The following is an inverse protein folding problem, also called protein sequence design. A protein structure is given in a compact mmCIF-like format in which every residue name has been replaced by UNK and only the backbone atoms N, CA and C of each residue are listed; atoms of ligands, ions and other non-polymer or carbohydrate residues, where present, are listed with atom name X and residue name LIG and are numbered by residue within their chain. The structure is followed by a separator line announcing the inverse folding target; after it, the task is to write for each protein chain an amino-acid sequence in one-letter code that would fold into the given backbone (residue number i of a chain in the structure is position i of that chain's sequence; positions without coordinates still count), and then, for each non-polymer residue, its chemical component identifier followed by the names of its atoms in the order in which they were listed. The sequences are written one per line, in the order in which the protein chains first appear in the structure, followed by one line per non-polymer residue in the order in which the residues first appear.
data_IF_815961778988
#
_entry.id   IF_815961778988
#
_cell.length_a   1.000
_cell.length_b   1.000
_cell.length_c   1.000
_cell.angle_alpha   90.00
_cell.angle_beta   90.00
_cell.angle_gamma   90.00
#
_symmetry.space_group_name_H-M   'P 1'
#
loop_
_entity.id
_entity.type
_entity.pdbx_description
1 polymer ?
#
# COMPACT_ATOMS: atom_id res chain seq x y z
N UNK A 1 -9.78 51.88 -21.55
CA UNK A 1 -10.08 50.70 -20.84
C UNK A 1 -9.33 50.00 -21.00
N UNK A 2 -8.94 49.74 -19.98
CA UNK A 2 -8.43 48.38 -19.63
C UNK A 2 -8.59 46.96 -20.07
N UNK A 3 -8.52 46.17 -20.99
CA UNK A 3 -9.16 44.95 -20.80
C UNK A 3 -7.73 43.95 -19.78
N UNK A 4 -8.74 43.61 -19.24
CA UNK A 4 -8.72 42.45 -17.93
C UNK A 4 -8.42 40.95 -18.99
N UNK A 5 -6.65 40.87 -18.83
CA UNK A 5 -6.21 39.71 -19.70
C UNK A 5 -6.94 38.49 -18.58
N UNK A 6 -8.59 38.22 -19.30
CA UNK A 6 -8.48 36.80 -18.18
C UNK A 6 -6.91 35.92 -18.15
N UNK A 7 -6.49 35.86 -17.25
CA UNK A 7 -5.46 35.06 -17.15
C UNK A 7 -6.34 33.36 -16.93
N UNK A 8 -6.30 32.44 -18.27
CA UNK A 8 -6.83 31.81 -18.55
C UNK A 8 -5.87 30.65 -17.45
N UNK A 9 -6.51 29.99 -16.54
CA UNK A 9 -6.06 29.13 -15.64
C UNK A 9 -5.45 28.15 -16.52
N UNK A 10 -4.37 27.43 -16.59
CA UNK A 10 -3.73 26.40 -17.28
C UNK A 10 -4.81 25.46 -16.53
N UNK A 11 -5.74 24.93 -17.60
CA UNK A 11 -6.65 23.68 -16.93
C UNK A 11 -5.69 22.41 -16.49
N UNK A 12 -5.88 21.34 -15.82
CA UNK A 12 -5.40 20.05 -15.44
C UNK A 12 -5.35 19.20 -16.48
N UNK A 13 -4.15 19.10 -17.04
CA UNK A 13 -4.05 17.48 -17.74
C UNK A 13 -4.40 16.16 -17.04
N UNK A 14 -5.81 16.16 -17.28
CA UNK A 14 -6.31 14.52 -15.93
C UNK A 14 -5.87 13.99 -16.90
N UNK A 15 -5.63 13.59 -18.07
CA UNK A 15 -5.62 12.28 -19.17
C UNK A 15 -3.99 12.04 -18.60
N UNK A 16 -3.35 13.04 -18.79
CA UNK A 16 -1.66 12.81 -18.36
C UNK A 16 -1.50 12.43 -16.89
N UNK A 17 -2.60 12.62 -15.94
CA UNK A 17 -2.52 12.14 -14.25
C UNK A 17 -3.25 10.89 -14.47
N UNK A 18 -4.08 10.50 -14.81
CA UNK A 18 -4.50 8.98 -15.14
C UNK A 18 -3.45 7.97 -15.51
N UNK A 19 -2.97 8.54 -16.56
CA UNK A 19 -2.00 7.84 -17.02
C UNK A 19 -0.46 6.95 -16.37
N UNK A 20 -0.67 8.29 -15.36
CA UNK A 20 0.58 8.25 -14.48
C UNK A 20 0.77 7.75 -13.54
N UNK A 21 -0.67 7.48 -12.62
CA UNK A 21 -1.37 6.59 -11.64
C UNK A 21 -1.22 5.30 -12.22
N UNK A 22 -2.02 5.13 -13.26
CA UNK A 22 -2.30 3.64 -13.82
C UNK A 22 -0.63 3.07 -13.94
N UNK A 23 -0.08 3.64 -14.40
CA UNK A 23 1.69 3.40 -14.30
C UNK A 23 2.30 2.82 -13.05
N UNK A 24 1.73 4.18 -12.01
CA UNK A 24 2.43 3.63 -10.50
C UNK A 24 2.15 2.54 -10.04
N UNK A 25 0.60 2.03 -10.18
CA UNK A 25 0.38 0.88 -9.97
C UNK A 25 0.93 -0.66 -10.79
N UNK A 26 0.23 -0.29 -12.27
CA UNK A 26 1.29 -1.17 -13.02
C UNK A 26 2.62 -1.59 -12.51
N UNK A 27 3.87 -0.68 -12.42
CA UNK A 27 4.90 -1.05 -12.25
C UNK A 27 5.25 -1.84 -10.56
N UNK A 28 3.73 -1.55 -9.50
CA UNK A 28 3.90 -2.48 -8.58
C UNK A 28 3.46 -3.51 -8.55
N UNK A 29 2.06 -4.16 -9.41
CA UNK A 29 1.84 -5.11 -9.44
C UNK A 29 2.75 -5.85 -10.49
N UNK A 30 3.30 -5.29 -11.73
CA UNK A 30 4.65 -6.05 -12.18
C UNK A 30 5.58 -6.46 -11.07
N UNK A 31 6.07 -5.71 -10.18
CA UNK A 31 7.01 -5.98 -9.23
C UNK A 31 7.03 -7.05 -8.23
N UNK A 32 5.33 -7.24 -7.67
CA UNK A 32 5.02 -8.18 -6.70
C UNK A 32 4.99 -9.69 -7.85
N UNK A 33 4.50 -9.40 -9.07
CA UNK A 33 4.85 -10.92 -9.96
C UNK A 33 5.86 -11.13 -10.29
N UNK A 34 7.11 -9.87 -10.53
CA UNK A 34 8.37 -10.53 -10.73
C UNK A 34 9.20 -11.07 -8.91
N UNK A 35 9.03 -11.00 -8.18
CA UNK A 35 9.27 -11.06 -6.55
C UNK A 35 8.32 -13.02 -6.76
N UNK A 36 7.15 -12.85 -6.37
CA UNK A 36 6.65 -13.79 -6.20
C UNK A 36 6.59 -15.27 -7.97
N UNK A 37 6.63 -14.89 -8.97
CA UNK A 37 6.83 -15.71 -9.89
C UNK A 37 8.44 -15.92 -9.72
N UNK A 38 9.15 -14.97 -9.53
CA UNK A 38 11.00 -15.65 -9.28
C UNK A 38 10.85 -17.05 -8.50
N UNK A 39 9.96 -17.48 -7.58
CA UNK A 39 10.14 -17.94 -6.31
C UNK A 39 8.68 -18.83 -6.73
N UNK A 40 8.38 -19.33 -7.44
CA UNK A 40 6.50 -19.93 -7.64
C UNK A 40 6.71 -21.02 -9.05
N UNK A 41 6.30 -22.08 -8.43
CA UNK A 41 6.51 -23.11 -9.95
C UNK A 41 4.93 -22.89 -10.35
N UNK A 42 4.15 -23.02 -11.77
CA UNK A 42 3.26 -22.97 -12.31
C UNK A 42 2.28 -23.42 -11.35
N UNK A 43 2.54 -24.28 -10.57
CA UNK A 43 1.27 -24.80 -10.10
C UNK A 43 1.02 -24.17 -8.45
N UNK A 44 2.24 -23.34 -8.08
CA UNK A 44 2.06 -22.71 -6.76
C UNK A 44 1.39 -21.35 -7.19
N UNK A 45 1.44 -21.06 -7.96
CA UNK A 45 0.82 -19.27 -8.77
C UNK A 45 -0.86 -19.21 -8.38
N UNK A 46 -1.66 -20.51 -7.98
CA UNK A 46 -2.34 -20.76 -8.15
C UNK A 46 -2.83 -20.37 -6.59
N UNK A 47 -2.06 -20.90 -5.69
CA UNK A 47 -1.84 -20.77 -4.40
C UNK A 47 -1.68 -19.62 -3.95
N UNK A 48 -0.60 -19.00 -4.52
CA UNK A 48 -0.39 -17.41 -4.26
C UNK A 48 -1.32 -16.33 -4.40
N UNK A 49 -2.56 -16.81 -5.81
CA UNK A 49 -3.46 -15.62 -6.02
C UNK A 49 -4.81 -16.12 -4.74
N UNK A 50 -4.84 -17.77 -4.86
CA UNK A 50 -5.89 -17.52 -3.68
C UNK A 50 -5.07 -17.39 -2.21
N UNK A 51 -4.13 -17.02 -1.70
CA UNK A 51 -3.89 -16.71 -0.50
C UNK A 51 -3.39 -15.39 -0.39
N UNK A 52 -3.33 -14.66 -1.12
CA UNK A 52 -3.11 -13.15 -1.44
C UNK A 52 -3.93 -12.13 -2.60
N UNK A 53 -4.66 -12.81 -3.35
CA UNK A 53 -5.60 -12.44 -4.01
C UNK A 53 -6.88 -11.22 -3.44
N UNK A 54 -7.06 -11.47 -2.06
CA UNK A 54 -7.60 -10.00 -1.81
C UNK A 54 -6.82 -9.19 -1.25
N UNK A 55 -5.53 -9.28 -1.05
CA UNK A 55 -4.21 -8.11 -1.08
C UNK A 55 -4.33 -7.35 -2.11
N UNK A 56 -4.02 -7.92 -3.18
CA UNK A 56 -4.31 -7.73 -4.68
C UNK A 56 -5.42 -6.88 -5.34
N UNK A 57 -6.59 -7.36 -4.85
CA UNK A 57 -7.53 -6.38 -5.52
C UNK A 57 -7.84 -5.42 -4.07
N UNK A 58 -7.67 -5.40 -3.61
CA UNK A 58 -7.68 -4.21 -2.42
C UNK A 58 -6.59 -3.08 -3.23
N UNK A 59 -5.48 -3.43 -3.73
CA UNK A 59 -4.66 -2.38 -4.14
C UNK A 59 -5.10 -2.16 -6.24
N UNK A 60 -5.93 -2.62 -6.50
CA UNK A 60 -6.53 -2.90 -7.53
C UNK A 60 -7.97 -1.52 -7.75
N UNK A 61 -8.54 -2.11 -5.98
CA UNK A 61 -9.69 -1.16 -5.86
C UNK A 61 -9.21 0.50 -5.79
N UNK A 62 -8.11 0.63 -5.19
CA UNK A 62 -6.97 1.44 -4.30
C UNK A 62 -6.83 2.64 -5.64
N UNK A 63 -6.55 1.97 -6.53
CA UNK A 63 -5.74 2.47 -8.01
C UNK A 63 -7.23 3.58 -8.29
N UNK A 64 -8.77 2.79 -8.79
CA UNK A 64 -9.30 3.26 -8.82
C UNK A 64 -10.63 4.67 -8.41
N UNK A 65 -9.89 4.03 -7.17
CA UNK A 65 -10.55 5.58 -6.06
C UNK A 65 -9.65 6.53 -6.03
N UNK A 66 -8.30 6.49 -6.62
CA UNK A 66 -6.61 7.26 -6.29
C UNK A 66 -7.24 8.47 -8.03
N UNK A 67 -7.77 7.13 -9.35
CA UNK A 67 -7.83 8.28 -9.97
C UNK A 67 -8.90 8.77 -10.13
N UNK A 68 -10.17 8.57 -9.51
CA UNK A 68 -11.70 9.01 -9.41
C UNK A 68 -11.47 10.01 -8.15
N UNK A 69 -10.61 10.42 -7.17
CA UNK A 69 -10.11 11.06 -6.05
C UNK A 69 -9.58 12.63 -7.27
N UNK A 70 -8.60 12.19 -7.67
CA UNK A 70 -7.52 13.01 -8.65
C UNK A 70 -8.90 13.50 -9.47
N UNK A 71 -9.14 13.12 -10.15
CA UNK A 71 -10.84 13.92 -10.90
C UNK A 71 -11.23 14.89 -10.39
N UNK A 72 -12.26 14.45 -8.90
CA UNK A 72 -12.87 15.44 -8.52
C UNK A 72 -11.98 16.35 -7.90
N UNK A 73 -10.45 15.92 -7.49
CA UNK A 73 -9.35 17.32 -6.93
C UNK A 73 -9.14 18.43 -8.44
N UNK A 74 -9.35 17.92 -9.71
CA UNK A 74 -8.99 18.47 -10.88
C UNK A 74 -10.33 19.48 -10.79
N UNK A 75 -11.40 19.40 -10.33
CA UNK A 75 -12.66 20.62 -10.31
C UNK A 75 -12.12 21.84 -9.45
N UNK A 76 -11.17 21.14 -8.41
CA UNK A 76 -10.90 22.42 -7.46
C UNK A 76 -10.13 23.71 -7.86
N UNK A 77 -10.70 24.72 -7.98
CA UNK A 77 -9.96 26.11 -8.95
C UNK A 77 -8.64 26.44 -7.90
N UNK A 78 -8.68 26.09 -6.77
CA UNK A 78 -7.41 26.50 -5.89
C UNK A 78 -6.34 25.86 -6.01
N UNK A 79 -6.38 24.72 -6.63
CA UNK A 79 -5.25 24.03 -6.68
C UNK A 79 -4.77 23.91 -7.78
N UNK A 80 -3.70 24.06 -8.37
CA UNK A 80 -2.59 24.09 -9.48
C UNK A 80 -1.73 23.42 -10.17
N UNK A 81 -1.37 23.13 -11.02
CA UNK A 81 -1.23 22.07 -12.00
C UNK A 81 0.30 21.10 -11.37
N UNK A 82 1.26 22.13 -10.53
CA UNK A 82 2.22 21.87 -9.28
C UNK A 82 1.79 20.88 -8.68
N UNK A 83 0.62 21.62 -7.73
CA UNK A 83 0.20 20.52 -6.85
C UNK A 83 -0.27 19.31 -7.33
N UNK A 84 -1.02 19.11 -8.34
CA UNK A 84 -0.79 17.42 -8.91
C UNK A 84 0.27 16.93 -9.03
N UNK A 85 1.18 17.12 -10.13
CA UNK A 85 2.42 16.86 -10.21
C UNK A 85 3.52 16.50 -9.01
N UNK A 86 3.52 17.36 -7.90
CA UNK A 86 4.13 16.69 -5.98
C UNK A 86 3.02 15.74 -6.13
N UNK A 87 1.88 15.72 -5.92
CA UNK A 87 1.16 14.75 -5.45
C UNK A 87 1.29 13.49 -5.82
N UNK A 88 1.66 13.44 -7.85
CA UNK A 88 2.06 12.32 -8.43
C UNK A 88 3.15 11.65 -7.79
N UNK A 89 4.21 12.71 -7.58
CA UNK A 89 5.80 12.41 -7.00
C UNK A 89 5.36 11.70 -5.94
N UNK A 90 4.35 12.16 -4.61
CA UNK A 90 4.54 11.35 -3.58
C UNK A 90 4.08 10.19 -3.48
N UNK A 91 2.87 9.68 -4.55
CA UNK A 91 2.51 8.19 -4.50
C UNK A 91 3.37 7.64 -5.67
N UNK A 92 3.85 8.11 -6.30
CA UNK A 92 5.13 7.21 -7.06
C UNK A 92 5.87 6.59 -5.81
N UNK A 93 6.65 7.73 -4.74
CA UNK A 93 7.49 7.91 -3.74
C UNK A 93 6.80 6.54 -2.75
N UNK A 94 5.25 6.49 -2.42
CA UNK A 94 4.79 5.58 -1.75
C UNK A 94 4.86 4.18 -2.00
N UNK A 95 4.56 3.66 -3.31
CA UNK A 95 4.47 2.67 -3.87
C UNK A 95 5.91 2.24 -4.15
N UNK A 96 6.89 3.14 -4.80
CA UNK A 96 8.46 3.14 -4.88
C UNK A 96 8.70 2.05 -3.40
N UNK A 97 8.00 2.72 -2.08
CA UNK A 97 8.73 2.24 -0.94
C UNK A 97 8.27 0.98 -0.70
N UNK A 98 6.89 0.63 -0.85
CA UNK A 98 6.44 -0.62 -1.10
C UNK A 98 6.93 -1.65 -1.81
N UNK A 99 7.51 -1.42 -2.92
CA UNK A 99 8.79 -2.11 -3.65
C UNK A 99 9.91 -2.57 -2.74
N UNK A 100 10.51 -1.56 -2.38
CA UNK A 100 11.73 -2.06 -2.04
C UNK A 100 11.70 -2.66 -0.73
N UNK A 101 10.39 -2.24 -0.23
CA UNK A 101 9.88 -3.51 0.86
C UNK A 101 9.84 -4.59 0.16
N UNK A 102 9.15 -5.41 -0.77
CA UNK A 102 9.22 -6.09 -1.13
C UNK A 102 10.64 -7.11 -1.67
N UNK A 103 11.22 -6.17 -2.31
CA UNK A 103 12.93 -6.67 -2.61
C UNK A 103 13.51 -6.64 -1.76
N UNK A 104 13.36 -6.71 -0.47
CA UNK A 104 14.08 -6.16 0.47
C UNK A 104 14.08 -7.57 1.70
N UNK A 105 15.21 -7.85 1.69
CA UNK A 105 15.71 -9.23 2.46
C UNK A 105 14.56 -8.59 3.98
N UNK A 106 13.47 -8.44 4.25
CA UNK A 106 12.90 -8.20 5.80
C UNK A 106 12.89 -9.37 6.48
N UNK A 107 13.17 -10.15 6.32
CA UNK A 107 13.62 -11.50 7.50
C UNK A 107 15.06 -11.50 7.66
N UNK A 108 16.03 -11.51 6.86
CA UNK A 108 17.25 -11.78 7.44
C UNK A 108 18.00 -10.39 8.63
N UNK A 109 18.55 -11.64 9.43
CA UNK A 109 19.02 -10.87 10.59
C UNK A 109 20.41 -10.28 10.17
N UNK A 110 20.63 -8.64 9.95
CA UNK A 110 21.29 -8.05 9.91
C UNK A 110 21.28 -6.94 9.78
N UNK A 111 20.10 -6.29 8.72
CA UNK A 111 19.89 -5.07 8.31
C UNK A 111 18.59 -3.94 9.03
N UNK A 112 17.86 -5.39 9.58
CA UNK A 112 16.42 -4.57 10.79
C UNK A 112 16.74 -4.67 11.68
N UNK A 113 15.68 -3.55 12.76
CA UNK A 113 15.73 -3.86 13.88
C UNK A 113 13.81 -4.31 13.88
N UNK A 114 13.58 -5.31 14.30
CA UNK A 114 11.90 -6.28 14.78
C UNK A 114 11.94 -6.33 16.21
N UNK A 115 11.32 -5.11 16.08
CA UNK A 115 10.55 -5.47 18.20
C UNK A 115 9.11 -5.55 17.68
N UNK A 116 8.92 -6.84 18.73
CA UNK A 116 7.80 -7.88 18.78
C UNK A 116 6.99 -7.01 20.08
N UNK A 117 6.02 -7.38 19.79
CA UNK A 117 5.17 -7.29 21.28
C UNK A 117 4.14 -8.38 21.39
N UNK A 118 4.12 -8.86 22.65
CA UNK A 118 3.83 -9.72 23.06
C UNK A 118 2.43 -9.65 24.35
N UNK A 119 1.31 -10.03 24.58
CA UNK A 119 0.57 -9.84 25.81
C UNK A 119 0.00 -11.57 25.87
N UNK A 120 -0.16 -11.58 27.30
CA UNK A 120 -0.75 -12.91 27.59
C UNK A 120 -0.11 -14.55 26.31
N UNK A 121 1.46 -14.67 25.96
CA UNK A 121 1.54 -15.23 25.02
C UNK A 121 1.38 -15.21 24.00
N UNK A 122 0.43 -14.18 23.62
CA UNK A 122 0.12 -13.82 22.31
C UNK A 122 0.80 -12.65 21.35
N UNK A 123 1.27 -12.63 20.35
CA UNK A 123 1.68 -11.46 19.47
C UNK A 123 0.65 -10.48 19.05
N UNK A 124 1.00 -9.18 19.41
CA UNK A 124 -0.10 -8.31 19.30
C UNK A 124 0.19 -7.09 18.59
N UNK A 125 1.84 -7.04 18.31
CA UNK A 125 1.91 -6.00 17.58
C UNK A 125 3.80 -6.59 16.77
N UNK A 126 4.36 -6.28 15.90
CA UNK A 126 5.34 -6.36 15.32
C UNK A 126 5.72 -5.06 14.37
N UNK A 127 6.69 -4.09 14.69
CA UNK A 127 7.24 -3.26 14.68
C UNK A 127 8.84 -3.35 13.87
N UNK A 128 8.92 -2.93 12.65
CA UNK A 128 9.84 -3.30 11.72
C UNK A 128 11.03 -1.97 11.00
N UNK A 129 12.36 -1.93 11.87
CA UNK A 129 12.61 -0.34 11.13
C UNK A 129 14.01 -1.19 10.77
N UNK A 130 14.22 -0.62 9.58
CA UNK A 130 15.96 -0.66 8.65
C UNK A 130 16.73 -0.05 9.60
N UNK A 131 17.80 -0.93 9.32
CA UNK A 131 19.32 -0.39 10.04
C UNK A 131 19.81 0.84 9.71
N UNK A 132 20.42 0.77 8.53
CA UNK A 132 21.43 1.62 7.88
C UNK A 132 21.00 2.91 6.89
N UNK A 133 19.94 3.71 7.93
CA UNK A 133 19.44 5.11 7.38
C UNK A 133 18.52 5.32 6.63
N UNK A 134 17.73 4.12 6.23
CA UNK A 134 16.55 4.42 5.39
C UNK A 134 15.49 4.48 6.58
N UNK A 135 14.65 5.90 6.42
CA UNK A 135 13.65 5.79 7.58
C UNK A 135 12.32 5.40 6.97
N UNK A 136 12.35 3.82 6.77
CA UNK A 136 10.87 3.22 6.57
C UNK A 136 11.04 2.09 7.55
N UNK A 137 9.84 2.35 8.18
CA UNK A 137 9.24 1.48 9.33
C UNK A 137 7.85 0.74 9.16
N UNK A 138 7.77 -0.28 9.71
CA UNK A 138 6.91 -1.49 9.39
C UNK A 138 5.90 -1.35 10.70
N UNK A 139 4.61 -1.59 10.49
CA UNK A 139 4.00 -1.50 11.80
C UNK A 139 2.80 -2.65 10.97
N UNK A 140 2.60 -3.72 12.23
CA UNK A 140 1.72 -4.76 12.35
C UNK A 140 0.96 -4.72 13.34
N UNK A 141 -0.58 -4.40 13.72
CA UNK A 141 -0.74 -4.08 15.01
C UNK A 141 -2.24 -5.62 15.04
N UNK A 142 -1.68 -6.19 14.93
CA UNK A 142 -2.45 -7.67 14.87
C UNK A 142 -4.19 -7.15 15.54
N UNK A 143 -3.43 -6.96 17.08
CA UNK A 143 -5.35 -6.75 17.98
C UNK A 143 -5.13 -5.13 18.19
N UNK A 144 -6.24 -4.78 18.39
CA UNK A 144 -6.57 -3.16 18.93
C UNK A 144 -6.23 -3.61 20.42
N UNK A 145 -5.81 -2.04 20.87
CA UNK A 145 -5.04 -2.09 22.43
C UNK A 145 -5.55 -0.44 22.42
N UNK A 146 -5.52 0.01 23.70
CA UNK A 146 -6.48 1.68 24.20
C UNK A 146 -5.51 2.65 23.43
N UNK A 147 -4.14 2.35 22.99
CA UNK A 147 -3.39 3.17 22.65
C UNK A 147 -3.30 2.88 21.04
N UNK A 148 -3.38 1.93 20.61
CA UNK A 148 -2.97 1.72 19.04
C UNK A 148 -4.71 0.75 18.49
N UNK A 149 -5.09 1.64 17.00
CA UNK A 149 -5.71 0.60 16.01
C UNK A 149 -4.92 -0.65 15.43
N UNK A 150 -5.76 -1.38 15.46
CA UNK A 150 -5.13 -2.65 14.54
C UNK A 150 -4.90 -2.28 13.15
N UNK A 151 -3.79 -2.49 12.79
CA UNK A 151 -3.49 -1.92 11.58
C UNK A 151 -2.55 -2.69 10.75
N UNK A 152 -2.29 -1.92 8.93
CA UNK A 152 -1.10 -2.40 8.32
C UNK A 152 -0.72 -1.05 8.10
N UNK A 153 0.59 -0.52 8.54
CA UNK A 153 1.60 0.49 8.37
C UNK A 153 2.72 0.50 7.60
N UNK A 154 2.95 1.23 6.50
CA UNK A 154 4.07 1.18 5.76
C UNK A 154 4.36 2.87 5.85
N UNK A 155 5.42 3.26 6.18
CA UNK A 155 6.38 4.62 6.34
C UNK A 155 7.24 4.73 6.07
N UNK A 156 7.31 5.47 4.95
CA UNK A 156 8.77 6.33 4.77
C UNK A 156 9.18 7.30 5.10
N UNK A 157 9.97 8.22 5.90
CA UNK A 157 10.84 9.66 5.89
C UNK A 157 11.49 9.27 5.58
N UNK A 158 11.75 10.88 4.64
CA UNK A 158 12.97 11.29 3.36
C UNK A 158 14.13 12.50 4.46
N UNK A 159 14.88 12.38 3.95
CA UNK A 159 16.03 13.49 4.71
C UNK A 159 15.71 14.43 4.83
N UNK A 160 14.22 15.27 4.35
CA UNK A 160 13.98 16.68 4.68
C UNK A 160 12.96 16.35 6.01
N UNK A 161 12.41 14.82 6.25
CA UNK A 161 11.39 14.90 7.37
C UNK A 161 10.00 14.58 6.84
N UNK A 162 10.14 14.35 5.04
CA UNK A 162 8.67 14.34 4.55
C UNK A 162 8.11 13.03 4.65
N UNK A 163 6.95 12.80 5.38
CA UNK A 163 6.05 11.55 5.84
C UNK A 163 5.49 11.42 4.14
N UNK A 164 5.56 9.89 3.99
CA UNK A 164 5.08 9.00 3.24
C UNK A 164 4.38 7.99 3.27
N UNK A 165 3.14 7.75 3.45
CA UNK A 165 2.40 6.85 3.96
C UNK A 165 1.73 5.87 3.54
N UNK A 166 1.52 4.94 3.50
CA UNK A 166 0.01 3.39 3.06
C UNK A 166 -0.37 2.99 4.07
N UNK A 167 -1.58 3.21 5.02
CA UNK A 167 -1.99 2.66 6.16
C UNK A 167 -3.31 1.89 5.94
N UNK A 168 -3.40 0.81 6.30
CA UNK A 168 -4.64 -0.01 5.88
C UNK A 168 -5.17 -0.21 7.80
N UNK A 169 -6.69 0.29 8.17
CA UNK A 169 -7.02 0.41 9.75
C UNK A 169 -8.16 0.03 9.52
N UNK A 170 -8.92 -0.63 10.47
CA UNK A 170 -10.28 -1.04 11.15
C UNK A 170 -10.86 -0.09 11.43
N UNK A 171 -11.59 0.49 10.54
CA UNK A 171 -12.47 2.01 10.95
C UNK A 171 -13.75 1.45 11.83
N UNK A 172 -13.47 2.20 13.27
CA UNK A 172 -15.02 1.79 13.76
C UNK A 172 -15.80 3.40 14.01
N UNK A 173 -15.73 3.98 13.72
CA UNK A 173 -16.28 5.22 13.20
C UNK A 173 -17.35 4.70 12.07
N UNK A 174 -16.64 4.47 10.46
CA UNK A 174 -18.12 4.59 9.78
C UNK A 174 -18.06 2.82 9.43
N UNK A 175 -17.46 2.08 10.53
CA UNK A 175 -17.67 0.35 9.96
C UNK A 175 -17.32 0.09 9.06
N UNK A 176 -15.70 -0.42 9.03
CA UNK A 176 -15.05 -1.14 7.84
C UNK A 176 -13.46 -1.15 7.52
N UNK A 177 -13.28 -1.40 6.69
CA UNK A 177 -11.90 -1.36 7.00
C UNK A 177 -11.16 -0.21 5.56
N UNK A 178 -10.49 0.41 6.34
CA UNK A 178 -10.23 1.68 5.07
C UNK A 178 -8.66 1.56 5.11
N UNK A 179 -8.39 2.34 3.76
CA UNK A 179 -6.94 2.64 3.52
C UNK A 179 -6.70 4.24 3.29
N UNK A 180 -5.13 4.45 4.57
CA UNK A 180 -5.04 5.93 4.18
C UNK A 180 -3.93 5.90 3.74
N UNK A 181 -3.92 7.09 2.40
CA UNK A 181 -2.58 7.21 1.58
C UNK A 181 -2.12 8.78 1.78
N UNK A 182 -1.09 8.74 3.01
CA UNK A 182 -0.93 9.97 3.33
C UNK A 182 0.41 10.40 2.56
N UNK A 183 0.56 11.92 2.41
CA UNK A 183 1.21 12.67 2.41
C UNK A 183 1.18 14.37 2.30
N UNK A 184 2.20 15.11 2.38
CA UNK A 184 2.05 16.58 2.71
C UNK A 184 1.09 17.29 1.10
N UNK A 185 1.55 16.41 0.34
CA UNK A 185 1.24 16.98 -1.18
C UNK A 185 -0.35 16.06 -1.48
N UNK A 186 -0.58 14.64 -1.14
CA UNK A 186 -1.68 14.09 -1.27
C UNK A 186 -2.46 14.85 -0.26
N UNK A 187 -2.55 15.17 0.55
CA UNK A 187 -3.14 15.41 2.05
C UNK A 187 -3.88 16.89 1.33
N UNK A 188 -2.95 18.23 0.31
CA UNK A 188 -3.57 19.33 -0.33
C UNK A 188 -4.51 18.94 -1.44
N UNK A 189 -4.26 18.04 -2.01
CA UNK A 189 -5.10 17.68 -3.15
C UNK A 189 -6.61 16.97 -2.43
N UNK A 190 -6.19 16.14 -1.98
CA UNK A 190 -7.45 15.29 -1.10
C UNK A 190 -8.29 16.06 -0.08
N UNK A 191 -7.63 17.02 0.63
CA UNK A 191 -8.04 17.90 2.24
C UNK A 191 -9.84 18.20 1.64
N UNK A 192 -10.36 18.11 0.80
CA UNK A 192 -11.67 19.29 0.22
C UNK A 192 -12.73 17.92 -0.70
N UNK A 193 -11.75 16.67 -1.03
CA UNK A 193 -12.59 15.40 -1.70
C UNK A 193 -13.73 14.52 -0.89
N UNK A 194 -14.63 14.34 -0.92
CA UNK A 194 -15.31 13.35 -0.08
C UNK A 194 -16.22 12.82 -1.14
N UNK A 195 -16.94 11.05 -0.98
CA UNK A 195 -17.66 10.57 -1.52
C UNK A 195 -18.12 9.16 -1.08
N UNK A 196 -19.19 8.73 -1.10
CA UNK A 196 -19.40 7.28 -0.48
C UNK A 196 -18.26 6.39 -0.10
N UNK A 197 -16.86 6.46 -1.15
CA UNK A 197 -15.82 5.74 -1.06
C UNK A 197 -14.88 6.62 0.54
N UNK A 198 -14.95 7.54 1.00
CA UNK A 198 -14.20 7.92 1.84
C UNK A 198 -14.09 9.64 1.63
N UNK A 199 -13.64 10.06 3.26
CA UNK A 199 -13.08 11.98 2.46
C UNK A 199 -11.86 11.92 2.98
N UNK A 200 -10.79 12.83 2.47
CA UNK A 200 -9.51 13.32 1.94
C UNK A 200 -8.83 12.04 1.72
N UNK A 201 -7.45 12.03 2.77
CA UNK A 201 -6.92 10.81 1.83
C UNK A 201 -7.37 9.43 2.44
N UNK A 202 -8.57 9.25 3.16
CA UNK A 202 -9.17 7.97 3.74
C UNK A 202 -10.06 7.14 2.30
N UNK A 203 -9.54 6.16 2.32
CA UNK A 203 -10.31 5.64 1.49
C UNK A 203 -11.08 4.38 2.05
N UNK A 204 -12.37 4.00 1.52
CA UNK A 204 -12.83 2.76 2.62
C UNK A 204 -12.80 1.82 1.63
N UNK A 205 -12.13 0.20 1.86
CA UNK A 205 -11.99 -0.53 0.99
C UNK A 205 -13.35 -2.02 1.02
N UNK A 206 -13.66 -2.03 0.19
CA UNK A 206 -15.09 -2.74 0.24
C UNK A 206 -15.04 -3.89 0.31
N UNK A 207 -13.34 -4.49 -0.37
CA UNK A 207 -13.20 -6.15 -1.12
C UNK A 207 -13.07 -6.30 0.69
N UNK A 208 -11.86 -5.91 1.73
CA UNK A 208 -11.34 -5.88 2.34
C UNK A 208 -12.59 -5.62 4.26
N UNK A 209 -13.37 -4.97 3.56
CA UNK A 209 -14.88 -5.08 4.29
C UNK A 209 -15.55 -5.85 4.16
N UNK A 210 -15.84 -6.16 3.31
CA UNK A 210 -16.99 -7.13 2.82
C UNK A 210 -16.27 -8.69 3.38
N UNK A 211 -14.72 -8.78 3.31
CA UNK A 211 -13.91 -10.23 4.11
C UNK A 211 -14.03 -10.24 5.59
N UNK A 212 -14.04 -8.29 6.27
CA UNK A 212 -13.75 -8.52 7.44
C UNK A 212 -14.89 -8.62 8.12
N UNK A 213 -15.90 -8.54 7.34
CA UNK A 213 -17.86 -8.29 7.98
C UNK A 213 -18.40 -9.36 7.79
N UNK A 214 -18.25 -10.23 6.52
CA UNK A 214 -19.01 -11.14 6.10
C UNK A 214 -19.24 -12.48 6.59
N UNK A 215 -18.50 -12.75 8.14
CA UNK A 215 -18.80 -13.84 8.62
C UNK A 215 -19.48 -13.17 10.32
N UNK A 216 -20.54 -11.46 10.27
CA UNK A 216 -21.11 -11.30 10.72
C UNK A 216 -20.50 -10.22 12.03
N UNK A 217 -20.78 -9.34 12.75
CA UNK A 217 -19.86 -7.88 13.60
C UNK A 217 -19.15 -9.07 14.68
N UNK A 218 -19.34 -10.57 15.04
CA UNK A 218 -19.09 -11.02 16.44
C UNK A 218 -17.55 -11.21 16.02
N UNK A 219 -16.72 -11.37 14.69
CA UNK A 219 -15.73 -11.97 14.02
C UNK A 219 -14.82 -11.00 13.64
N UNK A 220 -15.11 -9.83 13.36
CA UNK A 220 -14.93 -8.53 12.89
C UNK A 220 -12.60 -8.26 13.45
N UNK A 221 -12.49 -9.25 14.10
CA UNK A 221 -11.30 -8.70 14.65
C UNK A 221 -10.61 -9.68 14.48
N UNK A 222 -11.36 -10.76 14.41
CA UNK A 222 -10.15 -12.01 13.94
C UNK A 222 -10.10 -12.16 12.35
N UNK A 223 -11.06 -11.20 11.79
CA UNK A 223 -11.23 -11.63 10.39
C UNK A 223 -9.72 -10.42 9.76
N UNK A 224 -9.99 -9.25 10.96
CA UNK A 224 -8.89 -7.97 10.30
C UNK A 224 -7.46 -8.68 11.28
N UNK A 225 -7.42 -9.26 11.56
CA UNK A 225 -6.09 -9.74 12.69
C UNK A 225 -5.40 -10.87 11.24
N UNK A 226 -6.29 -11.45 10.21
CA UNK A 226 -5.74 -12.11 9.42
C UNK A 226 -5.74 -11.80 8.35
N UNK A 227 -5.97 -10.42 8.09
CA UNK A 227 -6.08 -9.58 6.84
C UNK A 227 -4.32 -9.02 7.43
N UNK A 228 -4.15 -8.56 8.29
CA UNK A 228 -2.90 -7.81 8.79
C UNK A 228 -1.37 -9.00 8.95
N UNK A 229 -2.42 -10.34 9.63
CA UNK A 229 -1.14 -11.29 9.40
C UNK A 229 -0.71 -11.57 7.82
N UNK A 230 -1.63 -11.41 6.57
CA UNK A 230 -1.70 -11.78 5.26
C UNK A 230 -0.52 -10.61 4.64
N UNK A 231 -1.04 -9.34 4.98
CA UNK A 231 0.20 -8.58 4.46
C UNK A 231 1.41 -8.31 5.18
N UNK A 232 1.68 -8.70 6.30
CA UNK A 232 2.81 -9.28 6.93
C UNK A 232 3.31 -10.28 6.52
N UNK A 233 2.91 -11.34 5.95
CA UNK A 233 3.30 -12.26 5.10
C UNK A 233 4.11 -11.60 4.01
N UNK A 234 2.55 -11.09 3.33
CA UNK A 234 2.80 -10.72 1.54
C UNK A 234 3.97 -9.57 1.32
N UNK A 235 4.05 -8.49 2.36
CA UNK A 235 5.35 -7.76 2.45
C UNK A 235 6.96 -8.38 2.69
N UNK A 236 6.72 -9.05 3.32
CA UNK A 236 7.97 -9.50 4.64
C UNK A 236 8.43 -11.42 4.22
N UNK A 237 7.93 -11.91 3.83
CA UNK A 237 8.19 -13.54 3.87
C UNK A 237 7.49 -13.66 1.88
N UNK A 238 7.84 -12.47 1.04
CA UNK A 238 7.97 -13.49 0.03
C UNK A 238 9.15 -14.18 0.05
N UNK A 239 8.05 -15.64 -0.88
CA UNK A 239 9.33 -16.60 -0.96
C UNK A 239 10.63 -16.17 -1.92
N UNK A 240 11.85 -16.54 -1.06
CA UNK A 240 13.12 -16.36 -2.03
C UNK A 240 12.88 -17.19 -3.38
N UNK A 241 13.15 -16.49 -3.93
CA UNK A 241 13.31 -16.88 -5.37
C UNK A 241 14.83 -17.50 -5.30
N UNK A 242 14.41 -18.67 -4.41
CA UNK A 242 16.15 -19.25 -4.63
C UNK A 242 16.42 -18.98 -5.91
N UNK A 243 18.08 -18.35 -6.29
CA UNK A 243 18.51 -18.35 -7.59
C UNK A 243 19.28 -19.56 -8.01
N UNK A 244 18.25 -20.30 -8.90
CA UNK A 244 18.42 -21.49 -9.57
C UNK A 244 19.69 -21.31 -9.81
N UNK A 245 20.85 -21.98 -9.15
CA UNK A 245 22.10 -22.39 -9.94
C UNK A 245 22.05 -22.99 -11.16
N UNK A 246 23.16 -22.89 -11.73
CA UNK A 246 22.97 -23.45 -13.58
C UNK A 246 23.36 -24.59 -13.33
N UNK A 247 23.90 -25.04 -11.78
CA UNK A 247 23.63 -26.48 -11.32
C UNK A 247 22.30 -27.62 -10.89
N UNK A 248 21.63 -25.98 -10.71
CA UNK A 248 20.14 -26.71 -10.59
C UNK A 248 19.56 -26.92 -11.93
N UNK A 249 19.65 -26.27 -12.83
CA UNK A 249 19.35 -26.14 -14.51
C UNK A 249 19.73 -27.64 -15.26
N UNK A 250 20.84 -27.78 -14.84
CA UNK A 250 21.54 -28.90 -15.41
C UNK A 250 21.30 -30.33 -14.74
N UNK A 251 20.75 -29.98 -13.53
CA UNK A 251 20.02 -30.98 -13.02
C UNK A 251 18.63 -31.67 -13.47
N UNK A 252 17.78 -30.29 -13.51
CA UNK A 252 16.75 -30.60 -13.82
C UNK A 252 16.32 -30.90 -15.36
N UNK A 253 17.51 -30.66 -16.26
CA UNK A 253 17.44 -31.37 -17.47
C UNK A 253 17.97 -32.29 -17.95
N UNK A 254 18.54 -33.29 -16.89
CA UNK A 254 19.10 -34.48 -17.40
C UNK A 254 18.23 -35.40 -16.61
N UNK A 255 17.50 -35.10 -15.88
CA UNK A 255 16.28 -36.06 -15.18
C UNK A 255 14.98 -36.39 -15.70
N UNK A 256 15.18 -35.64 -17.23
CA UNK A 256 14.51 -36.03 -18.28
C UNK A 256 14.79 -37.14 -19.54
#
# INVERSE_FOLDING_TARGET
MSSEKINEIPKIDFRLMEEKIQQTFSDFEQKVLEVFQSAIEPEERANFVEKYGLILSSFTELKDKIIKRFGYAGENHSLQQADFKNGLADLEKIFSTLINVLESDYGQQGDYDVTNNAQDGQLVSSIIKHRKGEDTTLVFNFKEKLQHEARVDVQHIDQQGNKYSLRFDLDKRQGGVTCDVQSKNLDKIFYHVGDQGGEGHHFRMEALTKFVFEEGIEKKTESFELVVKKFKEFLMEAPKAEQATLEDLIRKFNER
#
